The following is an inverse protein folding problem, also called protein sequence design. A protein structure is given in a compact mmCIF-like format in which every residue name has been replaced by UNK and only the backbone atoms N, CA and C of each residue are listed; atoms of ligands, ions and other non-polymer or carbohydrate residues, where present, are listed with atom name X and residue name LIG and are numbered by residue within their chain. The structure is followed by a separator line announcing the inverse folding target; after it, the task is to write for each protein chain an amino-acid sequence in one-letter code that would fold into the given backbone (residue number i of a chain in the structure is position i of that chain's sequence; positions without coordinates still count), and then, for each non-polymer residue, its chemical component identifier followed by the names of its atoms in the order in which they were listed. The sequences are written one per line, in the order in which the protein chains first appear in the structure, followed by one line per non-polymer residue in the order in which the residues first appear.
data_IF_792861272519
#
_entry.id   IF_792861272519
#
_cell.length_a   1.000
_cell.length_b   1.000
_cell.length_c   1.000
_cell.angle_alpha   90.00
_cell.angle_beta   90.00
_cell.angle_gamma   90.00
#
_symmetry.space_group_name_H-M   'P 1'
#
loop_
_entity.id
_entity.type
_entity.pdbx_description
1 polymer ?
#
# COMPACT_ATOMS: atom_id res chain seq x y z
N UNK A 1 -19.26 13.37 -82.80
CA UNK A 1 -19.87 13.68 -81.98
C UNK A 1 -20.30 12.68 -80.62
N UNK A 2 -19.82 12.83 -79.37
CA UNK A 2 -19.46 14.57 -78.50
C UNK A 2 -19.80 13.86 -77.20
N UNK A 3 -18.14 13.63 -76.21
CA UNK A 3 -18.41 13.43 -75.30
C UNK A 3 -19.45 14.63 -74.28
N UNK A 4 -19.49 14.14 -73.14
CA UNK A 4 -18.74 15.06 -71.95
C UNK A 4 -18.55 14.21 -70.77
N UNK A 5 -18.15 14.93 -69.35
CA UNK A 5 -16.98 13.60 -68.46
C UNK A 5 -18.42 14.78 -67.65
N UNK A 6 -18.50 14.36 -66.33
CA UNK A 6 -18.77 14.79 -65.33
C UNK A 6 -18.54 14.58 -63.95
N UNK A 7 -17.74 14.89 -62.89
CA UNK A 7 -17.18 14.76 -61.72
C UNK A 7 -17.87 15.00 -60.23
N UNK A 8 -18.34 14.10 -59.44
CA UNK A 8 -18.89 14.69 -58.40
C UNK A 8 -17.90 14.17 -56.85
N UNK A 9 -17.43 15.09 -56.34
CA UNK A 9 -17.00 14.85 -54.64
C UNK A 9 -17.52 13.78 -54.01
N UNK A 10 -16.72 13.30 -53.03
CA UNK A 10 -16.70 13.05 -51.19
C UNK A 10 -17.29 13.49 -50.16
N UNK A 11 -17.54 12.96 -49.08
CA UNK A 11 -16.49 12.12 -48.17
C UNK A 11 -16.90 10.79 -47.57
N UNK A 12 -16.12 10.40 -46.85
CA UNK A 12 -15.76 10.66 -45.36
C UNK A 12 -14.95 9.53 -44.62
N UNK A 13 -14.37 10.13 -43.25
CA UNK A 13 -13.43 8.49 -42.95
C UNK A 13 -13.75 7.67 -42.52
N UNK A 14 -13.04 6.60 -42.58
CA UNK A 14 -12.09 6.25 -41.25
C UNK A 14 -10.83 5.75 -41.51
N UNK A 15 -9.87 6.19 -40.76
CA UNK A 15 -8.51 5.71 -40.08
C UNK A 15 -9.16 3.96 -39.28
N UNK A 16 -8.88 3.42 -39.74
CA UNK A 16 -8.27 2.26 -38.67
C UNK A 16 -6.83 1.26 -38.64
N UNK A 17 -6.01 2.35 -38.30
CA UNK A 17 -5.07 1.21 -37.69
C UNK A 17 -5.73 0.73 -36.17
N UNK A 18 -5.56 -0.51 -36.32
CA UNK A 18 -5.39 -1.56 -34.78
C UNK A 18 -4.07 -0.93 -34.43
N UNK A 19 -3.82 -0.39 -33.52
CA UNK A 19 -2.37 -0.07 -32.36
C UNK A 19 -2.20 -1.52 -32.01
N UNK A 20 -0.99 -1.76 -32.45
CA UNK A 20 -0.28 -2.52 -31.89
C UNK A 20 0.69 -1.72 -30.67
N UNK A 21 0.20 -1.20 -30.27
CA UNK A 21 0.76 -0.83 -28.70
C UNK A 21 0.40 -1.79 -27.79
N UNK A 22 1.27 -2.88 -28.04
CA UNK A 22 1.18 -3.55 -26.90
C UNK A 22 2.04 -3.15 -25.97
N UNK A 23 1.46 -2.11 -25.35
CA UNK A 23 1.64 -1.36 -23.97
C UNK A 23 1.70 -2.27 -23.37
N UNK A 24 3.33 -2.74 -22.92
CA UNK A 24 3.93 -3.49 -21.54
C UNK A 24 2.65 -3.15 -20.62
N UNK A 25 2.19 -4.13 -20.13
CA UNK A 25 1.73 -3.13 -18.52
C UNK A 25 2.37 -3.79 -18.16
N UNK A 26 3.09 -2.10 -17.93
CA UNK A 26 4.30 -2.42 -16.02
C UNK A 26 3.27 -3.01 -15.02
N UNK A 27 3.64 -4.12 -15.02
CA UNK A 27 3.04 -4.80 -13.80
C UNK A 27 2.54 -3.91 -12.53
N UNK A 28 1.81 -3.12 -12.48
CA UNK A 28 1.50 -1.20 -11.70
C UNK A 28 1.39 -2.35 -10.28
N UNK A 29 2.15 -2.03 -9.57
CA UNK A 29 2.39 -2.37 -8.29
C UNK A 29 1.04 -1.65 -7.54
N UNK A 30 0.26 -2.30 -7.43
CA UNK A 30 -0.96 -1.26 -6.79
C UNK A 30 -0.53 -1.26 -5.65
N UNK A 31 -1.37 -0.16 -4.73
CA UNK A 31 -1.02 -0.08 -2.87
C UNK A 31 -2.45 -0.88 -2.70
N UNK A 32 -3.55 -1.14 -3.41
CA UNK A 32 -4.58 -1.71 -3.38
C UNK A 32 -4.33 -2.99 -1.83
N UNK A 33 -3.36 -3.64 -1.79
CA UNK A 33 -3.39 -4.56 -0.77
C UNK A 33 -2.63 -3.92 0.35
N UNK A 34 -2.23 -2.97 0.21
CA UNK A 34 -1.58 -2.08 1.67
C UNK A 34 -2.69 -1.38 1.73
N UNK A 35 -3.52 -0.73 1.09
CA UNK A 35 -4.70 0.13 1.66
C UNK A 35 -5.50 -1.21 2.58
N UNK A 36 -5.70 -2.13 1.95
CA UNK A 36 -6.81 -3.30 1.81
C UNK A 36 -6.25 -3.13 4.05
N UNK A 37 -5.10 -3.83 3.90
CA UNK A 37 -4.37 -3.89 5.09
C UNK A 37 -4.79 -2.69 6.06
N UNK A 38 -4.29 -1.81 5.45
CA UNK A 38 -4.51 -0.61 6.64
C UNK A 38 -5.70 -0.07 6.77
N UNK A 39 -6.61 -0.48 5.99
CA UNK A 39 -8.28 -0.32 6.36
C UNK A 39 -9.00 -1.29 7.58
N UNK A 40 -8.38 -2.29 7.40
CA UNK A 40 -8.30 -3.78 8.54
C UNK A 40 -8.00 -2.82 9.50
N UNK A 41 -7.62 -2.44 9.85
CA UNK A 41 -6.53 -1.57 11.18
C UNK A 41 -7.33 -0.43 11.36
N UNK A 42 -8.28 0.15 10.66
CA UNK A 42 -8.68 1.53 10.79
C UNK A 42 -7.66 2.47 10.53
N UNK A 43 -6.86 3.13 9.69
CA UNK A 43 -5.39 3.44 9.25
C UNK A 43 -5.44 4.13 8.32
N UNK A 44 -4.65 5.84 8.14
CA UNK A 44 -4.56 5.96 6.61
C UNK A 44 -3.60 5.59 6.11
N UNK A 45 -3.60 6.14 4.60
CA UNK A 45 -1.98 6.14 3.62
C UNK A 45 -1.38 7.10 4.33
N UNK A 46 -1.93 8.06 4.81
CA UNK A 46 -0.90 9.16 5.95
C UNK A 46 -0.38 9.07 7.04
N UNK A 47 -0.14 7.87 7.35
CA UNK A 47 -0.36 7.68 8.92
C UNK A 47 1.03 8.20 9.50
N UNK A 48 0.95 8.76 10.65
CA UNK A 48 1.46 9.07 11.63
C UNK A 48 2.02 8.17 13.12
N UNK A 49 2.87 8.32 13.36
CA UNK A 49 3.46 7.76 14.74
C UNK A 49 2.68 7.90 16.10
N UNK A 50 1.72 8.60 16.29
CA UNK A 50 0.95 9.67 16.70
C UNK A 50 -0.71 8.33 16.71
N UNK A 51 -0.61 7.96 15.31
CA UNK A 51 -1.86 7.02 15.31
C UNK A 51 -1.54 5.69 15.61
N UNK A 52 -0.22 5.20 15.33
CA UNK A 52 0.34 4.16 15.73
C UNK A 52 0.41 3.71 17.13
N UNK A 53 0.67 4.39 17.81
CA UNK A 53 0.53 4.88 19.61
C UNK A 53 -0.74 4.70 20.42
N UNK A 54 -1.82 4.66 19.10
CA UNK A 54 -3.00 4.79 19.99
C UNK A 54 -3.43 3.33 19.48
N UNK A 55 -2.73 2.39 18.64
CA UNK A 55 -2.62 0.55 18.90
C UNK A 55 -2.46 0.19 19.46
N UNK A 56 -2.69 -0.88 19.79
CA UNK A 56 -2.26 -1.87 20.71
C UNK A 56 -0.82 -2.89 20.44
N UNK A 57 0.33 -3.16 21.35
CA UNK A 57 1.23 -3.46 20.60
C UNK A 57 1.42 -4.59 19.79
N UNK A 58 0.44 -5.48 19.94
CA UNK A 58 -0.23 -6.79 19.47
C UNK A 58 -0.85 -6.39 18.32
N UNK A 59 -1.58 -5.55 18.35
CA UNK A 59 -2.17 -5.15 16.79
C UNK A 59 -0.83 -4.46 15.91
N UNK A 60 -0.08 -3.75 16.47
CA UNK A 60 1.11 -3.11 15.22
C UNK A 60 1.96 -4.23 15.41
N UNK A 61 2.73 -5.21 15.95
CA UNK A 61 3.06 -6.42 15.62
C UNK A 61 2.35 -7.57 14.34
N UNK A 62 1.07 -7.34 14.37
CA UNK A 62 0.19 -8.12 13.27
C UNK A 62 0.18 -7.06 12.63
N UNK A 63 0.04 -5.93 12.58
CA UNK A 63 0.06 -5.01 10.99
C UNK A 63 1.22 -5.37 10.61
N UNK A 64 2.45 -4.95 11.13
CA UNK A 64 3.83 -5.28 10.63
C UNK A 64 4.29 -6.48 9.66
N UNK A 65 3.52 -7.68 10.18
CA UNK A 65 3.35 -9.14 9.60
C UNK A 65 2.51 -8.91 8.05
N UNK A 66 1.47 -8.52 8.24
CA UNK A 66 0.46 -8.05 7.24
C UNK A 66 0.82 -7.34 6.17
N UNK A 67 2.21 -6.53 6.72
CA UNK A 67 2.61 -5.73 5.57
C UNK A 67 3.87 -6.51 5.04
N UNK A 68 4.75 -7.36 5.85
CA UNK A 68 5.51 -8.11 4.89
C UNK A 68 5.28 -8.94 4.00
N UNK A 69 3.94 -9.72 4.33
CA UNK A 69 3.71 -10.73 3.80
C UNK A 69 2.97 -9.99 2.35
N UNK A 70 2.53 -8.61 2.62
CA UNK A 70 2.04 -8.51 1.16
C UNK A 70 3.22 -8.03 0.26
N UNK A 71 4.12 -6.97 1.11
CA UNK A 71 5.00 -6.54 0.07
C UNK A 71 6.19 -8.09 -0.52
N UNK A 72 6.16 -9.09 0.29
CA UNK A 72 6.79 -10.66 -0.23
C UNK A 72 5.91 -10.88 -1.51
N UNK A 73 4.56 -11.04 -1.12
CA UNK A 73 3.54 -11.33 -2.65
C UNK A 73 4.04 -10.73 -3.89
N UNK A 74 3.99 -9.22 -3.33
CA UNK A 74 4.26 -8.08 -4.46
C UNK A 74 5.17 -8.08 -5.45
N UNK A 75 6.41 -8.50 -4.65
CA UNK A 75 7.56 -8.78 -5.24
C UNK A 75 7.64 -10.07 -5.93
N UNK A 76 7.03 -11.03 -5.57
CA UNK A 76 6.71 -12.32 -6.16
C UNK A 76 6.26 -12.30 -7.57
N UNK A 77 4.79 -11.37 -7.27
CA UNK A 77 4.17 -11.16 -9.01
C UNK A 77 5.09 -10.39 -10.12
N UNK A 78 5.97 -9.26 -9.38
CA UNK A 78 6.61 -8.26 -10.40
C UNK A 78 7.92 -8.85 -11.32
N UNK A 79 8.48 -10.05 -10.27
CA UNK A 79 9.51 -11.08 -10.35
C UNK A 79 9.80 -11.10 -11.75
N UNK A 80 10.83 -10.66 -12.82
CA UNK A 80 11.95 -10.33 -12.48
C UNK A 80 11.89 -9.20 -12.38
N UNK A 81 11.24 -8.13 -12.58
CA UNK A 81 11.05 -6.64 -12.85
C UNK A 81 11.28 -6.38 -11.20
N UNK A 82 11.61 -4.73 -11.16
CA UNK A 82 11.69 -4.65 -9.62
C UNK A 82 10.38 -3.78 -9.18
N UNK A 83 9.98 -3.54 -8.35
CA UNK A 83 9.30 -3.15 -7.32
C UNK A 83 9.23 -1.22 -7.68
N UNK A 84 8.44 -0.91 -7.88
CA UNK A 84 8.04 0.70 -7.79
C UNK A 84 9.05 1.16 -6.84
N UNK A 85 9.53 2.26 -6.62
CA UNK A 85 10.45 2.85 -5.33
C UNK A 85 9.23 3.47 -4.62
N UNK A 86 8.63 4.73 -5.21
CA UNK A 86 7.56 4.50 -4.02
C UNK A 86 6.77 3.92 -3.06
N UNK A 87 6.73 2.40 -3.83
CA UNK A 87 6.13 1.50 -2.96
C UNK A 87 6.95 0.86 -1.98
N UNK A 88 8.15 0.63 -2.94
CA UNK A 88 9.45 0.15 -1.49
C UNK A 88 9.51 1.48 -0.24
N UNK A 89 9.80 2.15 -0.62
CA UNK A 89 9.60 3.46 -0.22
C UNK A 89 8.76 3.59 1.35
N UNK A 90 7.77 3.83 0.86
CA UNK A 90 6.26 3.48 1.48
C UNK A 90 6.79 2.40 2.55
N UNK A 91 6.65 1.38 2.23
CA UNK A 91 6.32 0.19 2.91
C UNK A 91 7.81 0.28 4.07
N UNK A 92 9.01 0.17 3.61
CA UNK A 92 10.26 0.90 4.76
C UNK A 92 9.88 1.55 5.45
N UNK A 93 9.31 2.79 5.18
CA UNK A 93 9.19 4.13 6.69
C UNK A 93 8.00 3.65 7.39
N UNK A 94 7.15 2.72 7.16
CA UNK A 94 5.67 2.18 7.55
C UNK A 94 6.10 1.42 8.46
N UNK A 95 7.17 0.15 8.05
CA UNK A 95 7.72 -0.61 9.36
C UNK A 95 8.31 -0.12 9.85
N UNK A 96 9.43 0.79 9.39
CA UNK A 96 10.18 1.49 10.83
C UNK A 96 9.42 2.61 11.82
N UNK A 97 8.39 3.06 11.33
CA UNK A 97 7.34 3.72 11.94
C UNK A 97 7.17 2.28 13.39
N UNK A 98 6.51 1.52 12.70
CA UNK A 98 5.96 0.53 13.51
C UNK A 98 6.85 0.24 14.89
N UNK A 99 8.08 -0.64 13.98
CA UNK A 99 9.50 -0.93 14.89
C UNK A 99 9.66 0.18 16.11
N UNK A 100 9.76 1.38 15.68
CA UNK A 100 10.20 2.23 16.75
C UNK A 100 8.86 2.56 17.72
N UNK A 101 7.77 2.59 17.28
CA UNK A 101 6.62 2.22 18.33
C UNK A 101 6.77 1.34 19.69
N UNK A 102 7.03 -0.23 18.58
CA UNK A 102 7.36 -1.15 19.51
C UNK A 102 8.67 -1.05 20.37
N UNK A 103 9.46 -0.68 19.53
CA UNK A 103 10.61 -0.58 20.81
C UNK A 103 10.43 0.16 21.87
N UNK A 104 9.65 1.73 21.83
CA UNK A 104 9.32 2.14 22.66
C UNK A 104 8.38 1.89 24.06
N UNK A 105 7.52 0.98 23.10
CA UNK A 105 6.46 0.28 24.24
C UNK A 105 7.49 -1.21 25.18
N UNK A 106 8.07 -1.43 24.81
CA UNK A 106 9.34 -2.53 25.43
C UNK A 106 10.30 -1.65 26.22
N UNK A 107 10.79 -0.79 26.05
CA UNK A 107 11.89 0.31 26.75
C UNK A 107 10.75 1.09 28.23
N UNK A 108 9.34 1.07 27.56
CA UNK A 108 8.63 1.58 29.00
C UNK A 108 7.98 0.49 30.05
N UNK A 109 7.78 -0.80 29.20
CA UNK A 109 7.71 -2.24 29.89
C UNK A 109 8.71 -2.47 30.69
N UNK A 110 10.06 -2.38 30.19
CA UNK A 110 11.60 -2.44 31.00
C UNK A 110 10.93 -1.56 32.24
N UNK A 111 10.79 -0.20 31.92
CA UNK A 111 11.06 1.03 32.64
C UNK A 111 10.10 0.61 34.40
N UNK A 112 9.06 -0.35 34.05
CA UNK A 112 7.79 0.06 34.79
C UNK A 112 8.35 -1.36 35.94
N UNK A 113 8.72 -2.45 34.88
CA UNK A 113 9.10 -3.74 35.28
C UNK A 113 10.30 -3.42 36.70
N UNK A 114 11.46 -2.40 36.32
CA UNK A 114 12.25 -1.91 37.14
C UNK A 114 11.96 -1.36 38.48
N UNK A 115 10.62 -0.77 38.34
CA UNK A 115 9.85 -0.29 39.27
C UNK A 115 9.36 -1.02 40.42
N UNK A 116 9.01 -2.22 40.50
CA UNK A 116 8.32 -2.88 41.37
C UNK A 116 7.10 -3.00 40.82
N UNK A 117 6.07 -2.41 40.68
CA UNK A 117 4.80 -1.81 40.44
C UNK A 117 3.56 -2.98 39.47
N UNK A 118 3.35 -4.41 40.02
CA UNK A 118 2.74 -5.37 39.18
C UNK A 118 1.69 -4.64 38.86
N UNK A 119 1.20 -4.51 37.72
CA UNK A 119 -0.27 -4.24 37.27
C UNK A 119 -0.50 -5.06 35.95
N UNK A 120 -1.34 -6.51 36.43
CA UNK A 120 -2.11 -7.03 35.49
C UNK A 120 -2.60 -6.09 34.13
N UNK A 121 -1.89 -6.19 32.95
CA UNK A 121 -2.95 -5.53 31.78
C UNK A 121 -3.70 -6.67 31.11
N UNK A 122 -4.77 -6.45 31.59
CA UNK A 122 -6.03 -7.19 30.67
C UNK A 122 -6.51 -6.98 29.50
N UNK A 123 -6.53 -7.53 28.62
CA UNK A 123 -7.06 -8.33 27.55
C UNK A 123 -8.34 -7.83 27.36
N UNK A 124 -8.56 -6.61 26.13
CA UNK A 124 -9.88 -7.13 25.80
C UNK A 124 -9.76 -6.08 24.45
N UNK A 125 -9.68 -6.67 23.24
CA UNK A 125 -10.27 -5.60 21.65
C UNK A 125 -9.49 -3.91 21.76
N UNK A 126 -8.95 -3.31 21.09
CA UNK A 126 -8.67 -2.25 20.46
C UNK A 126 -8.21 -1.98 18.55
N UNK A 127 -9.06 -2.39 17.79
CA UNK A 127 -8.74 -1.97 16.52
C UNK A 127 -8.32 -0.20 17.02
N UNK A 128 -7.09 0.20 16.78
CA UNK A 128 -6.03 1.40 15.94
C UNK A 128 -7.58 2.65 16.79
N UNK A 129 -7.25 3.47 17.50
CA UNK A 129 -8.39 4.56 17.96
C UNK A 129 -7.96 5.25 16.82
N UNK A 130 -8.87 5.34 15.80
CA UNK A 130 -9.27 6.31 14.87
C UNK A 130 -9.76 7.59 15.26
N UNK A 131 -8.93 8.72 14.80
CA UNK A 131 -9.65 9.96 15.22
C UNK A 131 -10.88 10.45 14.18
#
# INVERSE_FOLDING_TARGET
MSSPENVTDTPDANETTPDTNEATKSPSTTFAGVQEILDKFRLLLSIGKEDLHSCLPWTLADLRDHLHLEYGAQRDRVAPAALAKPFDDYIRRLVRLIDEVLDEDDADARSASASGSSIFYNLIEGICRAK
#
